data_IF_029662480133
#
_entry.id   IF_029662480133
#
_cell.length_a   1.000
_cell.length_b   1.000
_cell.length_c   1.000
_cell.angle_alpha   90.00
_cell.angle_beta   90.00
_cell.angle_gamma   90.00
#
_symmetry.space_group_name_H-M   'P 1'
#
loop_
_entity.id
_entity.type
_entity.pdbx_description
1 polymer ?
#
# COMPACT_ATOMS: atom_id res chain seq x y z
N UNK A 1 -12.42 -0.99 -30.30
CA UNK A 1 -12.25 -2.02 -30.85
C UNK A 1 -11.82 -2.22 -32.06
N UNK A 2 -11.25 -3.36 -32.57
CA UNK A 2 -11.11 -3.34 -34.48
C UNK A 2 -11.40 -5.15 -34.20
N UNK A 3 -11.62 -4.82 -35.75
CA UNK A 3 -12.16 -6.33 -36.29
C UNK A 3 -10.81 -7.02 -36.85
N UNK A 4 -10.63 -7.83 -37.27
CA UNK A 4 -9.57 -8.66 -38.27
C UNK A 4 -9.26 -7.61 -39.58
N UNK A 5 -10.01 -6.96 -39.87
CA UNK A 5 -10.16 -5.84 -41.05
C UNK A 5 -9.65 -4.85 -40.60
N UNK A 6 -9.18 -3.90 -39.10
CA UNK A 6 -8.90 -3.20 -38.75
C UNK A 6 -10.31 -1.94 -38.81
N UNK A 7 -11.43 -2.49 -39.34
CA UNK A 7 -12.29 -1.95 -38.92
C UNK A 7 -12.61 -1.53 -36.93
N UNK A 8 -13.03 -0.18 -36.84
CA UNK A 8 -13.24 0.17 -35.56
C UNK A 8 -14.47 0.52 -35.24
N UNK A 9 -14.84 -0.58 -34.22
CA UNK A 9 -16.02 -0.31 -33.52
C UNK A 9 -16.07 0.09 -32.39
N UNK A 10 -17.34 0.72 -31.73
CA UNK A 10 -17.43 1.37 -30.05
C UNK A 10 -18.83 0.19 -29.96
N UNK A 11 -18.14 -0.47 -28.19
CA UNK A 11 -19.58 -0.88 -27.86
C UNK A 11 -19.70 -0.07 -26.46
N UNK A 12 -20.75 0.31 -26.56
CA UNK A 12 -21.81 0.95 -24.71
C UNK A 12 -21.88 -0.07 -23.90
N UNK A 13 -22.00 -1.56 -24.10
CA UNK A 13 -22.73 -2.66 -23.54
C UNK A 13 -22.48 -3.94 -23.61
N UNK A 14 -21.89 -4.37 -25.06
CA UNK A 14 -21.73 -5.71 -25.28
C UNK A 14 -20.41 -5.68 -26.11
N UNK A 15 -19.20 -7.07 -25.66
CA UNK A 15 -18.26 -7.29 -26.44
C UNK A 15 -18.58 -7.56 -27.93
N UNK A 16 -19.60 -8.13 -27.74
CA UNK A 16 -20.49 -9.06 -29.35
C UNK A 16 -20.85 -8.04 -29.95
N UNK A 17 -20.97 -8.57 -31.20
CA UNK A 17 -21.37 -7.78 -32.22
C UNK A 17 -22.93 -9.79 -32.72
N UNK A 18 -24.27 -8.75 -32.00
CA UNK A 18 -25.08 -9.69 -32.24
C UNK A 18 -25.24 -10.43 -33.58
N UNK A 19 -25.44 -9.35 -34.42
CA UNK A 19 -26.12 -9.46 -35.92
C UNK A 19 -24.86 -10.21 -36.77
N UNK A 20 -23.60 -10.79 -36.47
CA UNK A 20 -22.98 -11.61 -37.54
C UNK A 20 -23.06 -12.98 -36.60
N UNK A 21 -23.40 -13.42 -37.87
CA UNK A 21 -22.89 -14.92 -37.93
C UNK A 21 -22.07 -15.79 -37.33
N UNK A 22 -21.11 -14.85 -37.71
CA UNK A 22 -19.48 -15.17 -37.10
C UNK A 22 -19.51 -14.75 -35.91
N UNK A 23 -19.20 -14.84 -34.90
CA UNK A 23 -18.56 -14.14 -33.68
C UNK A 23 -16.97 -13.48 -34.08
N UNK A 24 -16.82 -12.42 -34.65
CA UNK A 24 -15.69 -12.26 -35.21
C UNK A 24 -14.84 -11.63 -33.54
N UNK A 25 -13.87 -11.77 -33.24
CA UNK A 25 -13.46 -11.78 -32.08
C UNK A 25 -12.75 -10.09 -32.31
N UNK A 26 -13.41 -9.45 -31.19
CA UNK A 26 -12.39 -8.38 -31.20
C UNK A 26 -11.61 -7.72 -30.80
N UNK A 27 -10.54 -7.34 -31.21
CA UNK A 27 -9.50 -6.94 -30.10
C UNK A 27 -9.46 -5.33 -29.59
N UNK A 28 -9.28 -5.43 -28.02
CA UNK A 28 -9.16 -4.18 -27.82
C UNK A 28 -7.88 -3.44 -28.47
N UNK A 29 -8.52 -2.11 -28.72
CA UNK A 29 -7.13 -1.14 -29.37
C UNK A 29 -6.28 -0.99 -28.67
N UNK A 30 -5.11 -0.29 -28.52
CA UNK A 30 -4.01 -0.41 -27.97
C UNK A 30 -3.60 0.60 -27.19
N UNK A 31 -4.25 1.92 -27.62
CA UNK A 31 -4.08 3.34 -26.94
C UNK A 31 -5.18 3.85 -26.01
N UNK A 32 -5.11 4.39 -25.40
CA UNK A 32 -5.99 5.24 -24.09
C UNK A 32 -5.24 6.67 -23.89
N UNK A 33 -5.81 7.69 -23.47
CA UNK A 33 -5.80 9.21 -23.01
C UNK A 33 -5.81 8.80 -21.53
N UNK A 34 -5.07 9.45 -20.76
CA UNK A 34 -5.00 9.77 -20.00
C UNK A 34 -4.37 11.29 -19.20
N UNK A 35 -4.87 11.48 -18.05
CA UNK A 35 -4.23 12.79 -17.72
C UNK A 35 -3.35 13.23 -16.54
N UNK A 36 -3.14 13.95 -15.76
CA UNK A 36 -2.07 14.04 -14.65
C UNK A 36 -2.85 13.85 -13.68
N UNK A 37 -4.35 14.28 -13.98
CA UNK A 37 -5.38 14.42 -12.59
C UNK A 37 -5.87 12.68 -12.37
N UNK A 38 -5.55 11.85 -12.87
CA UNK A 38 -5.51 10.14 -12.75
C UNK A 38 -7.27 9.55 -13.71
N UNK A 39 -7.60 10.35 -14.62
CA UNK A 39 -8.53 10.45 -15.56
C UNK A 39 -8.19 9.46 -16.45
N UNK A 40 -9.13 8.79 -17.41
CA UNK A 40 -8.59 7.60 -18.73
C UNK A 40 -10.02 7.99 -19.21
N UNK A 41 -9.20 7.99 -20.53
CA UNK A 41 -10.71 7.67 -21.56
C UNK A 41 -10.24 7.57 -22.87
N UNK A 42 -10.86 6.66 -23.82
CA UNK A 42 -10.97 6.14 -25.29
C UNK A 42 -9.63 7.33 -25.74
N UNK A 43 -9.12 6.87 -26.61
CA UNK A 43 -8.47 7.85 -27.77
C UNK A 43 -9.44 8.31 -28.54
N UNK A 44 -9.30 9.35 -28.91
CA UNK A 44 -10.42 10.58 -29.85
C UNK A 44 -10.59 9.59 -31.23
N UNK A 45 -10.91 8.37 -31.23
CA UNK A 45 -10.84 7.85 -33.02
C UNK A 45 -11.98 8.26 -33.41
N UNK A 46 -12.90 9.13 -33.67
CA UNK A 46 -14.02 9.72 -34.52
C UNK A 46 -13.01 10.97 -34.75
N UNK A 47 -12.95 11.97 -33.78
CA UNK A 47 -12.14 13.21 -33.79
C UNK A 47 -11.20 13.30 -34.72
N UNK A 48 -10.14 12.38 -34.37
CA UNK A 48 -8.58 12.56 -34.81
C UNK A 48 -8.68 12.44 -36.29
N UNK A 49 -9.47 11.88 -37.62
CA UNK A 49 -9.05 11.87 -39.13
C UNK A 49 -10.18 13.47 -38.84
N UNK A 50 -10.87 13.37 -38.39
CA UNK A 50 -11.81 14.49 -38.78
C UNK A 50 -11.48 16.00 -38.40
N UNK A 51 -10.47 15.99 -37.87
CA UNK A 51 -9.95 17.74 -37.42
C UNK A 51 -11.27 18.23 -36.72
N UNK A 52 -11.89 17.38 -35.56
CA UNK A 52 -13.08 18.34 -34.89
C UNK A 52 -14.55 18.53 -35.69
N UNK A 53 -14.32 18.50 -36.99
CA UNK A 53 -15.50 18.44 -37.69
C UNK A 53 -16.28 16.97 -38.14
N UNK A 54 -16.90 16.23 -37.32
CA UNK A 54 -17.28 14.93 -37.62
C UNK A 54 -18.30 15.08 -38.66
N UNK A 55 -18.18 13.99 -39.09
CA UNK A 55 -19.17 13.53 -40.69
C UNK A 55 -20.16 12.90 -40.38
N UNK A 56 -21.47 12.81 -41.17
CA UNK A 56 -22.86 12.43 -40.55
C UNK A 56 -22.52 10.69 -40.14
N UNK A 57 -22.04 10.31 -41.37
CA UNK A 57 -21.64 8.84 -41.00
C UNK A 57 -20.50 8.07 -40.69
N UNK A 58 -19.83 8.30 -39.25
CA UNK A 58 -18.29 7.91 -39.44
C UNK A 58 -18.01 6.28 -39.44
N UNK A 59 -17.17 5.85 -40.61
CA UNK A 59 -16.91 4.77 -40.71
C UNK A 59 -15.43 4.49 -40.52
N UNK A 60 -14.80 4.05 -39.56
CA UNK A 60 -13.43 4.34 -39.00
C UNK A 60 -12.86 2.56 -39.26
N UNK A 61 -11.41 2.96 -39.95
CA UNK A 61 -10.61 1.82 -40.39
C UNK A 61 -9.13 2.53 -39.64
N UNK A 62 -8.78 1.22 -38.99
CA UNK A 62 -7.31 1.80 -38.80
C UNK A 62 -6.33 0.71 -39.92
N UNK A 63 -5.71 1.87 -40.35
CA UNK A 63 -4.56 1.01 -41.37
C UNK A 63 -3.34 0.99 -40.98
N UNK A 64 -2.73 -0.20 -41.51
CA UNK A 64 -1.18 0.23 -41.27
C UNK A 64 -0.61 0.13 -42.84
N UNK A 65 0.05 0.79 -43.23
CA UNK A 65 0.49 0.57 -44.34
C UNK A 65 1.86 0.63 -44.80
N UNK A 66 2.57 -0.26 -44.10
CA UNK A 66 4.17 -1.04 -44.27
C UNK A 66 4.10 -2.44 -43.68
N UNK A 67 3.11 -2.70 -43.08
CA UNK A 67 2.83 -4.17 -42.46
C UNK A 67 4.08 -4.12 -41.08
N UNK A 68 4.47 -2.96 -41.09
CA UNK A 68 5.13 -2.53 -39.25
C UNK A 68 5.22 -2.75 -38.10
N UNK A 69 5.49 -3.47 -37.66
CA UNK A 69 5.07 -2.74 -36.06
C UNK A 69 4.91 -1.28 -35.16
N UNK A 70 5.53 -0.85 -36.63
CA UNK A 70 6.01 0.46 -36.04
C UNK A 70 4.89 1.51 -35.76
N UNK A 71 4.35 2.06 -34.78
CA UNK A 71 3.06 3.27 -35.03
C UNK A 71 3.22 4.03 -35.86
N UNK A 72 4.21 4.56 -36.40
CA UNK A 72 4.31 5.55 -37.54
C UNK A 72 3.43 5.38 -38.90
N UNK A 73 3.42 4.06 -38.86
CA UNK A 73 2.68 3.09 -39.82
C UNK A 73 1.37 3.46 -39.84
N UNK A 74 0.67 3.71 -38.60
CA UNK A 74 -0.69 3.71 -38.22
C UNK A 74 -1.41 4.85 -38.75
N UNK A 75 -2.40 4.74 -39.40
CA UNK A 75 -3.66 5.88 -39.90
C UNK A 75 -4.92 5.29 -39.39
N UNK A 76 -5.48 6.72 -38.98
CA UNK A 76 -7.05 6.21 -38.90
C UNK A 76 -7.76 6.87 -39.90
N UNK A 77 -8.32 6.01 -40.76
CA UNK A 77 -9.14 6.68 -42.31
C UNK A 77 -10.82 6.33 -41.74
N UNK A 78 -11.29 7.47 -42.22
CA UNK A 78 -12.81 7.62 -42.43
C UNK A 78 -13.42 7.21 -43.79
N UNK A 79 -13.75 6.07 -43.94
CA UNK A 79 -14.68 5.42 -45.10
C UNK A 79 -15.49 6.49 -45.64
N UNK A 80 -16.20 6.86 -44.99
CA UNK A 80 -17.29 7.60 -45.73
C UNK A 80 -16.92 8.98 -45.94
N UNK A 81 -16.01 9.41 -45.58
CA UNK A 81 -15.52 11.22 -45.94
C UNK A 81 -14.29 11.19 -46.82
N UNK A 82 -13.73 10.18 -46.30
CA UNK A 82 -12.13 10.02 -46.65
C UNK A 82 -10.76 10.11 -46.04
N UNK A 83 -11.69 11.42 -45.11
CA UNK A 83 -10.65 11.99 -44.52
C UNK A 83 -9.78 10.83 -43.62
N UNK A 84 -8.03 11.23 -43.48
CA UNK A 84 -7.49 10.03 -43.28
C UNK A 84 -6.55 11.32 -42.22
N UNK A 85 -5.24 10.41 -40.96
CA UNK A 85 -4.51 11.11 -40.61
C UNK A 85 -3.71 10.14 -39.62
N UNK A 86 -2.33 10.32 -39.62
CA UNK A 86 -1.71 9.25 -39.06
C UNK A 86 -1.35 9.43 -37.80
N UNK A 87 -0.86 7.98 -37.01
CA UNK A 87 -0.73 7.93 -35.26
C UNK A 87 0.91 8.47 -35.17
N UNK A 88 1.25 8.79 -35.81
CA UNK A 88 3.10 9.37 -35.75
C UNK A 88 3.68 9.95 -34.92
N UNK A 89 2.46 11.39 -34.49
CA UNK A 89 2.14 12.27 -33.73
C UNK A 89 1.98 11.74 -32.02
N UNK A 90 1.27 10.72 -32.33
CA UNK A 90 0.52 10.65 -30.64
C UNK A 90 1.28 10.57 -29.57
N UNK A 91 2.43 10.17 -29.22
CA UNK A 91 3.92 9.83 -28.59
C UNK A 91 4.53 11.12 -27.94
N UNK A 92 4.73 12.31 -29.42
CA UNK A 92 4.99 13.26 -28.65
C UNK A 92 3.84 14.46 -27.87
N UNK A 93 4.02 14.63 -26.63
CA UNK A 93 3.42 15.42 -25.71
C UNK A 93 3.33 16.48 -26.18
N UNK A 94 3.70 17.37 -26.80
CA UNK A 94 3.52 18.86 -27.04
C UNK A 94 2.45 18.69 -28.21
N UNK A 95 3.34 17.79 -29.34
CA UNK A 95 1.97 17.87 -30.57
C UNK A 95 0.99 17.14 -30.59
N UNK A 96 0.69 16.18 -29.89
CA UNK A 96 -0.48 15.13 -29.61
C UNK A 96 -1.57 16.33 -28.77
N UNK A 97 -0.89 17.38 -27.72
CA UNK A 97 -1.93 18.36 -26.82
C UNK A 97 -2.15 19.32 -27.50
N UNK A 98 -1.59 19.78 -28.48
CA UNK A 98 -1.48 21.05 -29.43
C UNK A 98 -2.39 21.10 -30.48
N UNK A 99 -2.43 19.40 -31.05
CA UNK A 99 -3.42 18.82 -31.86
C UNK A 99 -4.71 18.53 -31.54
N UNK A 100 -5.10 18.15 -30.20
CA UNK A 100 -6.17 17.91 -29.09
C UNK A 100 -7.00 18.85 -29.06
N UNK A 101 -6.19 20.19 -28.83
CA UNK A 101 -6.90 21.61 -28.35
C UNK A 101 -7.04 22.14 -29.72
N UNK A 102 -6.45 22.24 -30.90
CA UNK A 102 -7.13 22.90 -32.06
C UNK A 102 -8.68 21.65 -32.55
N UNK A 103 -8.55 20.64 -32.15
CA UNK A 103 -9.96 20.05 -32.49
C UNK A 103 -10.54 19.64 -31.34
N UNK A 104 -10.67 20.49 -30.77
CA UNK A 104 -11.77 21.16 -29.24
C UNK A 104 -11.80 19.88 -28.03
N UNK A 105 -10.25 18.49 -28.22
CA UNK A 105 -11.27 17.59 -28.01
C UNK A 105 -10.24 17.62 -26.55
N UNK A 106 -10.96 17.90 -25.00
CA UNK A 106 -10.33 17.69 -23.83
C UNK A 106 -10.32 16.68 -22.68
N UNK A 107 -9.88 16.65 -21.59
CA UNK A 107 -10.07 15.13 -20.74
C UNK A 107 -11.42 15.39 -19.76
N UNK A 108 -12.43 14.38 -20.44
CA UNK A 108 -13.64 14.57 -20.05
C UNK A 108 -13.94 14.42 -18.77
N UNK A 109 -12.91 14.13 -17.72
CA UNK A 109 -12.81 14.60 -16.08
C UNK A 109 -13.62 12.89 -15.74
N UNK A 110 -13.67 11.75 -16.33
CA UNK A 110 -13.79 10.51 -16.09
C UNK A 110 -12.99 9.93 -15.19
N UNK A 111 -14.34 9.27 -14.13
CA UNK A 111 -12.94 7.71 -13.16
C UNK A 111 -13.85 6.71 -14.07
N UNK A 112 -13.48 5.79 -14.48
CA UNK A 112 -13.97 4.71 -15.41
C UNK A 112 -14.80 3.44 -13.94
N UNK A 113 -14.29 3.38 -13.32
CA UNK A 113 -14.36 2.46 -12.21
C UNK A 113 -15.31 3.39 -11.03
N UNK A 114 -16.08 4.44 -11.31
CA UNK A 114 -17.17 5.48 -10.70
C UNK A 114 -18.35 5.24 -11.72
N UNK A 115 -18.94 4.47 -11.61
CA UNK A 115 -20.45 3.99 -12.81
C UNK A 115 -21.35 5.58 -12.12
N UNK A 116 -21.16 6.29 -13.34
CA UNK A 116 -22.25 7.31 -13.93
C UNK A 116 -22.00 8.54 -12.98
N UNK A 117 -21.18 8.89 -12.02
CA UNK A 117 -21.17 10.21 -11.19
C UNK A 117 -20.45 11.08 -11.71
N UNK A 118 -20.71 12.26 -11.68
CA UNK A 118 -20.67 13.61 -12.43
C UNK A 118 -18.82 13.27 -12.41
N UNK A 119 -18.88 13.56 -13.82
CA UNK A 119 -16.96 14.39 -14.77
C UNK A 119 -16.80 15.47 -13.15
N UNK A 120 -15.70 15.32 -13.24
CA UNK A 120 -15.07 16.51 -12.61
C UNK A 120 -14.92 17.10 -13.91
N UNK A 121 -14.76 18.65 -13.34
CA UNK A 121 -14.43 19.67 -14.30
C UNK A 121 -12.70 19.29 -14.38
N UNK A 122 -12.02 18.85 -15.46
CA UNK A 122 -10.29 18.64 -16.43
C UNK A 122 -10.64 19.43 -16.94
N UNK A 123 -9.23 20.52 -16.43
CA UNK A 123 -8.32 21.18 -17.92
C UNK A 123 -7.42 20.46 -18.21
N UNK A 124 -6.94 19.67 -17.36
CA UNK A 124 -5.33 19.02 -18.02
C UNK A 124 -5.63 18.32 -19.10
N UNK A 125 -4.09 18.45 -19.87
CA UNK A 125 -3.72 18.08 -21.20
C UNK A 125 -3.88 16.30 -21.36
N UNK A 126 -4.29 15.57 -21.81
CA UNK A 126 -4.23 14.43 -22.41
C UNK A 126 -3.07 13.95 -23.13
N UNK A 127 -2.36 12.74 -22.15
CA UNK A 127 -1.42 11.86 -23.37
C UNK A 127 -1.94 10.46 -23.60
N UNK A 128 -1.02 10.13 -24.60
CA UNK A 128 -1.46 8.79 -25.29
C UNK A 128 -0.35 7.67 -24.49
N UNK A 129 -1.11 6.53 -23.87
CA UNK A 129 -0.27 5.86 -23.53
C UNK A 129 -0.87 4.41 -23.84
N UNK A 130 0.20 3.62 -24.09
CA UNK A 130 -0.54 1.80 -24.36
C UNK A 130 -1.23 1.61 -22.88
N UNK A 131 -2.21 0.60 -23.53
CA UNK A 131 -3.00 -0.03 -22.34
C UNK A 131 -2.10 -0.64 -21.29
N UNK A 132 -1.36 -1.20 -21.48
CA UNK A 132 0.01 -2.18 -20.67
C UNK A 132 1.24 -1.30 -20.08
N UNK A 133 1.02 0.39 -20.34
CA UNK A 133 1.99 0.84 -20.26
C UNK A 133 1.82 0.68 -18.41
N UNK A 134 3.57 0.53 -17.49
CA UNK A 134 3.50 0.60 -16.75
C UNK A 134 3.22 2.14 -16.17
N UNK A 135 3.41 3.13 -16.83
CA UNK A 135 2.67 4.25 -16.02
C UNK A 135 1.76 4.53 -16.45
N UNK A 136 0.78 3.59 -16.59
CA UNK A 136 -0.86 4.00 -16.37
C UNK A 136 -1.23 4.33 -15.16
N UNK A 137 -0.78 3.48 -14.18
CA UNK A 137 -1.13 2.92 -12.89
C UNK A 137 0.14 2.62 -11.81
N UNK A 138 0.16 3.72 -10.90
CA UNK A 138 1.39 3.68 -10.06
C UNK A 138 0.06 3.01 -8.54
N UNK A 139 0.41 2.08 -8.25
CA UNK A 139 -1.07 2.25 -6.72
C UNK A 139 -0.01 2.85 -5.78
N UNK A 140 -0.50 3.44 -4.57
CA UNK A 140 -0.29 3.48 -3.52
C UNK A 140 -0.82 2.45 -2.55
N UNK A 141 0.02 1.84 -1.67
CA UNK A 141 -0.45 0.65 -0.93
C UNK A 141 0.58 0.37 0.32
N UNK A 142 -0.49 0.37 1.18
CA UNK A 142 -0.13 0.57 2.85
C UNK A 142 -0.08 -1.15 2.80
N UNK A 143 1.06 -1.38 3.84
CA UNK A 143 1.09 -3.07 4.07
C UNK A 143 1.14 -2.64 5.55
N UNK A 144 0.53 -3.99 6.38
CA UNK A 144 0.90 -4.24 7.79
C UNK A 144 0.78 -5.34 7.65
N UNK A 145 1.95 -6.21 8.82
CA UNK A 145 1.92 -7.45 9.58
C UNK A 145 0.48 -7.51 10.22
N UNK A 146 -0.18 -8.72 10.28
CA UNK A 146 -1.62 -8.97 10.65
C UNK A 146 -1.42 -9.45 11.63
N UNK A 147 -0.43 -9.08 12.87
CA UNK A 147 -0.12 -9.30 14.59
C UNK A 147 -1.70 -9.27 15.05
N UNK A 148 -1.73 -10.60 15.38
CA UNK A 148 -2.92 -10.83 16.20
C UNK A 148 -2.29 -10.53 17.99
N UNK A 149 -2.62 -8.84 18.21
CA UNK A 149 -2.38 -8.86 19.41
C UNK A 149 -3.47 -9.83 20.43
N UNK A 150 -2.79 -10.28 21.12
CA UNK A 150 -4.11 -10.80 22.12
C UNK A 150 -3.90 -9.71 23.13
N UNK A 151 -4.68 -8.77 22.96
CA UNK A 151 -4.73 -7.50 23.64
C UNK A 151 -6.03 -7.75 24.27
N UNK A 152 -6.99 -8.69 23.99
CA UNK A 152 -8.31 -9.26 24.80
C UNK A 152 -8.36 -10.74 24.94
N UNK A 153 -7.75 -11.32 24.41
CA UNK A 153 -7.59 -12.64 24.99
C UNK A 153 -8.62 -13.05 26.30
N UNK A 154 -7.77 -12.72 27.51
CA UNK A 154 -8.43 -12.12 28.69
C UNK A 154 -10.28 -11.90 28.82
N UNK A 155 -10.51 -10.60 27.93
CA UNK A 155 -11.49 -10.03 27.69
C UNK A 155 -12.42 -11.10 26.79
N UNK A 156 -11.93 -11.36 25.89
CA UNK A 156 -12.63 -12.28 24.93
C UNK A 156 -13.03 -13.90 25.86
N UNK A 157 -12.14 -14.19 26.63
CA UNK A 157 -12.40 -14.80 27.53
C UNK A 157 -13.57 -14.85 28.60
N UNK A 158 -13.51 -13.81 29.29
CA UNK A 158 -14.38 -13.12 30.00
C UNK A 158 -15.77 -12.96 29.18
N UNK A 159 -15.50 -12.52 28.27
CA UNK A 159 -17.18 -12.48 26.92
C UNK A 159 -17.77 -13.55 27.00
N UNK A 160 -16.98 -14.60 26.98
CA UNK A 160 -17.28 -16.12 26.32
C UNK A 160 -18.07 -16.55 27.30
N UNK A 161 -17.89 -16.24 28.51
CA UNK A 161 -18.99 -16.79 29.74
C UNK A 161 -19.86 -15.67 30.18
N UNK A 162 -20.99 -16.00 30.31
CA UNK A 162 -22.35 -15.31 30.66
C UNK A 162 -22.17 -14.52 31.99
N UNK A 163 -21.39 -15.04 33.47
CA UNK A 163 -21.79 -14.85 34.66
C UNK A 163 -20.32 -13.51 34.39
N UNK A 164 -19.49 -14.27 33.75
CA UNK A 164 -18.07 -13.17 33.89
C UNK A 164 -18.09 -11.95 32.88
N UNK A 165 -19.26 -11.97 31.73
CA UNK A 165 -19.63 -10.77 31.10
C UNK A 165 -20.31 -9.87 31.68
N UNK A 166 -21.41 -10.61 32.67
CA UNK A 166 -22.41 -9.72 33.47
C UNK A 166 -21.45 -8.69 34.57
N UNK A 167 -20.51 -9.43 34.97
CA UNK A 167 -19.43 -8.70 36.26
C UNK A 167 -18.31 -7.65 35.00
N UNK A 168 -18.16 -7.80 34.25
CA UNK A 168 -17.38 -7.29 33.38
C UNK A 168 -18.05 -6.14 32.69
N UNK A 169 -19.42 -6.10 32.45
CA UNK A 169 -20.34 -4.81 31.95
C UNK A 169 -20.48 -4.02 32.95
N UNK A 170 -20.62 -4.71 34.65
CA UNK A 170 -21.07 -3.62 35.33
C UNK A 170 -19.78 -3.21 35.51
N UNK A 171 -18.02 -3.87 36.02
CA UNK A 171 -17.10 -2.93 36.09
C UNK A 171 -17.24 -1.62 35.48
N UNK A 172 -16.88 -2.03 33.73
CA UNK A 172 -16.95 -0.90 32.88
C UNK A 172 -17.74 -0.03 32.78
N UNK A 173 -19.26 -0.09 33.10
CA UNK A 173 -20.08 1.15 33.67
C UNK A 173 -19.37 1.88 34.96
N UNK A 174 -19.18 1.09 35.58
CA UNK A 174 -18.21 1.64 36.80
C UNK A 174 -17.55 2.73 36.49
N UNK A 175 -16.61 2.35 35.82
CA UNK A 175 -15.25 2.87 35.09
C UNK A 175 -15.64 3.78 34.37
N UNK A 176 -16.70 3.90 33.47
CA UNK A 176 -16.70 5.13 32.57
C UNK A 176 -17.68 6.18 33.39
N UNK A 177 -18.43 5.73 34.49
CA UNK A 177 -18.90 6.65 35.56
C UNK A 177 -17.66 7.66 36.22
N UNK A 178 -16.65 6.93 36.35
CA UNK A 178 -15.53 7.98 36.98
C UNK A 178 -14.76 8.75 35.81
N UNK A 179 -14.27 7.91 35.12
CA UNK A 179 -13.58 8.49 34.14
C UNK A 179 -14.59 9.53 33.06
N UNK A 180 -14.48 10.61 33.36
CA UNK A 180 -14.85 11.42 32.15
C UNK A 180 -13.60 12.04 31.65
N UNK A 181 -12.69 12.16 31.51
CA UNK A 181 -10.80 12.39 31.13
C UNK A 181 -9.76 11.26 31.17
N UNK A 182 -9.16 11.60 30.55
CA UNK A 182 -7.54 10.39 30.46
C UNK A 182 -7.39 9.53 31.82
N UNK A 183 -7.39 8.60 31.80
CA UNK A 183 -6.61 8.05 33.09
C UNK A 183 -5.25 7.94 33.89
N UNK A 184 -5.90 8.48 34.63
CA UNK A 184 -4.83 8.60 35.48
C UNK A 184 -4.40 7.69 36.56
N UNK A 185 -2.89 7.05 37.05
CA UNK A 185 -2.85 6.26 38.33
C UNK A 185 -3.97 6.70 39.38
N UNK A 186 -3.97 7.98 39.67
CA UNK A 186 -4.99 8.59 40.51
C UNK A 186 -6.65 7.85 40.51
N UNK A 187 -6.62 7.59 39.24
CA UNK A 187 -8.34 7.30 38.71
C UNK A 187 -7.93 5.94 39.09
N UNK A 188 -7.55 4.84 38.54
CA UNK A 188 -7.22 3.63 39.16
C UNK A 188 -6.73 3.06 40.30
N UNK A 189 -6.09 3.79 41.49
CA UNK A 189 -6.37 3.51 42.74
C UNK A 189 -8.32 4.12 43.02
N UNK A 190 -8.58 4.95 42.56
CA UNK A 190 -9.89 4.81 43.32
C UNK A 190 -10.72 4.43 43.26
N UNK A 191 -10.63 3.12 41.44
CA UNK A 191 -10.83 2.30 40.76
C UNK A 191 -10.72 1.29 41.73
N UNK A 192 -9.61 0.61 42.20
CA UNK A 192 -9.15 -0.34 42.91
C UNK A 192 -9.73 -0.55 44.74
N UNK A 193 -9.77 1.07 44.96
CA UNK A 193 -10.44 1.31 46.31
C UNK A 193 -12.37 1.16 46.25
N UNK A 194 -12.64 1.26 44.89
CA UNK A 194 -14.29 0.66 44.76
C UNK A 194 -15.10 -0.68 45.28
N UNK A 195 -15.37 -0.95 46.49
CA UNK A 195 -15.62 -2.32 46.98
C UNK A 195 -16.26 -2.73 45.75
N UNK A 196 -17.52 -2.43 45.20
CA UNK A 196 -18.02 -3.56 43.89
C UNK A 196 -17.26 -3.87 42.82
N UNK A 197 -16.60 -2.81 42.38
CA UNK A 197 -15.48 -3.40 41.42
C UNK A 197 -14.29 -4.24 42.00
N UNK A 198 -14.09 -4.01 42.79
CA UNK A 198 -12.48 -5.06 43.54
C UNK A 198 -13.53 -6.24 44.01
N UNK A 199 -14.66 -6.86 44.31
CA UNK A 199 -15.53 -8.14 44.33
C UNK A 199 -15.84 -8.62 43.35
N UNK A 200 -16.07 -7.97 42.43
CA UNK A 200 -16.47 -8.34 40.76
C UNK A 200 -14.54 -8.47 39.84
N UNK A 201 -13.79 -8.18 40.50
CA UNK A 201 -12.63 -8.44 39.98
C UNK A 201 -12.09 -9.25 40.45
N UNK A 202 -12.50 -10.11 41.98
CA UNK A 202 -11.97 -11.06 42.73
C UNK A 202 -12.70 -12.32 41.97
N UNK A 203 -14.25 -11.92 41.36
CA UNK A 203 -14.89 -12.98 40.98
C UNK A 203 -14.27 -13.51 39.92
N UNK A 204 -13.91 -12.64 38.84
CA UNK A 204 -13.59 -12.61 37.30
C UNK A 204 -12.12 -13.73 37.61
N UNK A 205 -11.12 -12.88 38.63
CA UNK A 205 -9.46 -13.61 38.90
C UNK A 205 -9.65 -15.30 39.12
N UNK A 206 -10.77 -15.26 39.97
CA UNK A 206 -11.04 -16.97 40.70
C UNK A 206 -11.36 -17.51 39.43
N UNK A 207 -11.98 -16.90 38.61
CA UNK A 207 -12.15 -18.35 37.79
C UNK A 207 -11.53 -18.39 36.57
N UNK A 208 -10.97 -17.39 35.84
CA UNK A 208 -9.39 -16.78 35.22
C UNK A 208 -8.27 -17.50 35.59
N UNK A 209 -8.14 -18.28 37.13
CA UNK A 209 -6.80 -18.54 37.47
C UNK A 209 -6.69 -20.31 36.52
N UNK A 210 -7.98 -20.62 36.73
CA UNK A 210 -8.06 -22.21 36.48
C UNK A 210 -7.32 -21.77 35.02
N UNK A 211 -7.16 -21.01 33.98
CA UNK A 211 -6.88 -21.48 32.60
C UNK A 211 -5.58 -20.32 33.01
N UNK A 212 -5.33 -19.52 33.70
CA UNK A 212 -4.40 -18.23 33.43
C UNK A 212 -3.78 -18.31 34.75
N UNK A 213 -2.94 -18.88 35.58
CA UNK A 213 -2.52 -19.56 37.03
C UNK A 213 -2.07 -18.39 37.59
N UNK A 214 -1.17 -17.62 37.10
CA UNK A 214 -0.82 -15.96 37.28
C UNK A 214 -1.21 -15.08 37.54
N UNK A 215 -2.53 -14.59 36.68
CA UNK A 215 -3.62 -13.94 36.42
C UNK A 215 -3.85 -12.85 37.77
N UNK A 216 -3.40 -11.64 38.01
CA UNK A 216 -3.81 -10.97 39.07
C UNK A 216 -4.79 -9.60 38.96
N UNK A 217 -5.93 -8.93 40.15
CA UNK A 217 -6.85 -7.91 39.76
C UNK A 217 -6.06 -6.77 38.90
N UNK A 218 -5.09 -6.41 39.51
CA UNK A 218 -4.72 -5.01 38.25
C UNK A 218 -4.33 -5.27 36.70
N UNK A 219 -3.82 -6.89 36.80
CA UNK A 219 -3.83 -6.79 35.09
C UNK A 219 -5.42 -7.22 34.59
N UNK A 220 -6.14 -7.96 35.15
CA UNK A 220 -7.81 -7.44 34.55
C UNK A 220 -8.19 -6.11 34.48
N UNK A 221 -8.10 -5.21 35.48
CA UNK A 221 -8.51 -3.72 35.73
C UNK A 221 -8.15 -2.74 34.93
N UNK A 222 -6.39 -3.21 34.11
CA UNK A 222 -5.59 -2.39 33.70
C UNK A 222 -6.54 -2.86 31.95
N UNK A 223 -6.62 -4.30 31.54
CA UNK A 223 -7.10 -4.84 30.38
C UNK A 223 -8.42 -4.35 29.94
N UNK A 224 -8.94 -4.04 30.78
CA UNK A 224 -10.54 -3.47 30.95
C UNK A 224 -10.30 -1.72 30.47
N UNK A 225 -9.43 -1.45 31.28
CA UNK A 225 -8.98 0.24 30.81
C UNK A 225 -8.76 0.31 29.63
N UNK A 226 -7.64 -0.45 29.03
CA UNK A 226 -6.72 -0.13 28.02
C UNK A 226 -7.54 -0.47 26.71
N UNK A 227 -8.85 -1.45 27.06
CA UNK A 227 -9.97 -1.60 26.18
C UNK A 227 -11.21 -0.44 26.13
N UNK A 228 -11.11 0.14 27.19
CA UNK A 228 -12.44 1.56 26.97
C UNK A 228 -11.64 2.96 26.03
N UNK A 229 -9.86 2.90 26.94
CA UNK A 229 -9.67 3.51 26.28
C UNK A 229 -9.33 3.52 24.29
N UNK A 230 -9.05 2.22 24.05
CA UNK A 230 -8.96 2.13 22.53
C UNK A 230 -9.93 2.59 21.90
N UNK A 231 -11.31 2.17 22.43
CA UNK A 231 -12.80 2.22 22.18
C UNK A 231 -12.90 4.36 22.28
N UNK A 232 -12.33 4.79 23.33
CA UNK A 232 -12.64 6.22 23.14
C UNK A 232 -11.80 7.18 22.38
N UNK A 233 -10.86 6.20 21.76
CA UNK A 233 -9.72 7.00 21.29
C UNK A 233 -10.54 6.91 19.87
N UNK A 234 -11.24 8.03 19.41
CA UNK A 234 -11.32 8.12 17.68
C UNK A 234 -10.32 7.94 17.12
N UNK A 235 -9.57 6.81 16.41
CA UNK A 235 -8.74 6.62 15.87
C UNK A 235 -8.13 7.94 15.40
N UNK A 236 -6.89 7.77 16.17
CA UNK A 236 -5.89 9.20 16.13
C UNK A 236 -5.44 8.67 14.53
N UNK A 237 -5.61 9.36 13.64
CA UNK A 237 -4.91 9.48 12.22
C UNK A 237 -3.17 9.38 12.68
N UNK A 238 -2.79 9.61 13.54
CA UNK A 238 -1.63 10.46 13.87
C UNK A 238 -1.25 8.93 14.90
N UNK A 239 -1.17 7.98 14.61
CA UNK A 239 -0.30 6.65 14.94
C UNK A 239 0.79 6.86 14.03
N UNK A 240 2.10 7.13 14.92
CA UNK A 240 3.55 6.90 14.30
C UNK A 240 3.84 5.77 13.82
N UNK A 241 3.58 6.01 12.03
CA UNK A 241 4.13 4.29 11.59
C UNK A 241 5.30 3.99 12.80
N UNK A 242 6.24 4.61 12.90
CA UNK A 242 7.56 4.21 13.50
C UNK A 242 7.15 3.39 15.05
N UNK A 243 5.85 3.89 15.74
CA UNK A 243 5.65 2.97 16.50
C UNK A 243 4.89 1.30 16.36
N UNK A 244 4.11 1.82 15.02
CA UNK A 244 3.52 0.53 14.55
C UNK A 244 4.69 -0.49 13.87
N UNK A 245 6.07 -0.24 13.50
CA UNK A 245 6.72 -0.52 12.92
C UNK A 245 7.66 -1.54 14.33
N UNK A 246 8.19 -0.52 15.06
CA UNK A 246 8.66 -1.23 16.29
C UNK A 246 8.04 -2.49 17.04
N UNK A 247 6.86 -1.86 16.92
CA UNK A 247 5.86 -3.23 17.70
C UNK A 247 6.28 -4.79 17.01
N UNK A 248 5.82 -4.64 15.29
CA UNK A 248 6.28 -5.87 14.58
C UNK A 248 7.51 -6.17 14.89
N UNK A 249 8.69 -5.38 14.90
CA UNK A 249 9.99 -5.92 15.24
C UNK A 249 10.11 -6.60 16.53
N UNK A 250 9.49 -6.25 17.54
CA UNK A 250 9.72 -6.59 18.80
C UNK A 250 8.90 -8.22 18.88
N UNK A 251 8.10 -8.12 18.57
CA UNK A 251 7.37 -9.60 17.92
C UNK A 251 8.16 -10.24 17.05
N UNK A 252 8.28 -10.10 16.17
CA UNK A 252 9.44 -10.75 15.13
C UNK A 252 10.47 -11.01 15.55
N UNK A 253 11.23 -10.18 16.57
CA UNK A 253 12.46 -10.60 17.05
C UNK A 253 12.47 -11.63 17.97
N UNK A 254 11.39 -11.89 19.08
CA UNK A 254 11.18 -12.68 19.98
C UNK A 254 11.73 -11.81 21.36
N UNK A 255 11.59 -10.12 21.14
CA UNK A 255 11.57 -9.53 22.26
C UNK A 255 10.90 -9.15 23.15
N UNK A 256 9.41 -9.49 22.67
CA UNK A 256 8.07 -9.58 23.54
C UNK A 256 7.21 -10.70 23.26
N UNK A 257 7.33 -11.33 24.62
CA UNK A 257 6.39 -13.40 24.54
C UNK A 257 5.21 -13.01 23.72
N UNK A 258 4.93 -14.16 22.41
CA UNK A 258 3.92 -14.43 21.53
C UNK A 258 3.89 -15.95 21.49
N UNK A 259 2.35 -16.07 21.87
CA UNK A 259 1.90 -17.07 21.84
C UNK A 259 0.86 -17.79 20.14
N UNK A 260 1.41 -18.30 20.00
CA UNK A 260 1.52 -19.22 18.35
C UNK A 260 -0.02 -19.83 18.21
N UNK A 261 -0.92 -19.29 19.29
CA UNK A 261 -2.50 -19.74 19.17
C UNK A 261 -3.01 -18.91 18.49
N UNK A 262 -2.86 -18.08 17.75
CA UNK A 262 -3.47 -17.80 16.22
C UNK A 262 -2.53 -18.17 15.33
N UNK A 263 -3.32 -18.65 14.16
CA UNK A 263 -3.24 -18.86 12.50
C UNK A 263 -2.94 -17.90 11.75
N UNK A 264 -2.72 -16.26 12.25
CA UNK A 264 -2.24 -15.09 11.77
C UNK A 264 -0.81 -15.21 11.71
N UNK A 265 0.07 -15.47 12.57
CA UNK A 265 1.43 -15.57 12.73
C UNK A 265 2.32 -16.68 13.43
N UNK A 266 2.52 -17.23 12.86
CA UNK A 266 3.22 -18.86 13.58
C UNK A 266 4.71 -18.77 13.70
N UNK A 267 5.72 -18.20 14.67
CA UNK A 267 6.78 -18.34 14.55
C UNK A 267 7.37 -19.49 15.66
N UNK A 268 9.05 -19.21 15.24
CA UNK A 268 9.73 -19.82 16.20
C UNK A 268 11.38 -19.32 16.17
N UNK A 269 11.45 -18.66 17.38
CA UNK A 269 12.48 -17.99 17.92
C UNK A 269 13.68 -18.94 18.00
N UNK A 270 15.08 -19.06 18.04
CA UNK A 270 16.33 -18.74 17.90
C UNK A 270 16.97 -17.90 18.22
N UNK A 271 17.43 -17.84 19.58
CA UNK A 271 18.15 -17.31 19.86
C UNK A 271 19.77 -17.88 20.67
N UNK A 272 21.15 -17.20 20.96
CA UNK A 272 21.93 -18.00 21.74
C UNK A 272 21.74 -18.65 22.89
N UNK A 273 20.94 -18.99 23.57
CA UNK A 273 20.88 -19.58 24.46
C UNK A 273 19.83 -21.04 24.36
N UNK A 274 19.38 -21.08 22.77
CA UNK A 274 18.70 -21.65 21.89
C UNK A 274 19.68 -23.01 21.93
N UNK A 275 19.59 -24.34 21.28
CA UNK A 275 20.28 -25.36 20.96
C UNK A 275 21.29 -25.30 19.91
N UNK A 276 20.67 -23.86 18.95
CA UNK A 276 21.85 -23.72 18.30
C UNK A 276 22.79 -22.22 18.38
N UNK A 277 23.02 -22.25 19.24
CA UNK A 277 23.98 -21.22 20.20
C UNK A 277 25.59 -21.45 19.01
N UNK A 278 25.80 -22.58 19.21
CA UNK A 278 27.17 -22.83 18.80
C UNK A 278 27.33 -22.66 17.05
N UNK A 279 26.19 -22.61 16.56
CA UNK A 279 26.18 -22.24 14.82
C UNK A 279 25.68 -21.04 14.33
N UNK A 280 25.09 -20.06 15.39
CA UNK A 280 25.12 -18.98 14.78
C UNK A 280 26.32 -18.30 15.04
N UNK A 281 26.57 -17.02 14.18
CA UNK A 281 27.65 -16.38 14.25
C UNK A 281 26.87 -14.90 15.36
N UNK A 282 28.40 -14.92 16.12
CA UNK A 282 28.37 -14.20 17.41
C UNK A 282 27.44 -12.93 16.84
N UNK A 283 27.78 -12.68 15.60
CA UNK A 283 26.59 -10.73 15.22
C UNK A 283 25.27 -11.35 14.48
N UNK A 284 24.79 -12.63 14.95
CA UNK A 284 23.87 -12.45 15.06
C UNK A 284 23.08 -12.80 16.29
N UNK A 285 21.98 -12.25 16.37
CA UNK A 285 21.22 -11.77 17.87
C UNK A 285 19.98 -13.15 17.84
N UNK A 286 18.94 -13.29 17.13
CA UNK A 286 18.44 -14.08 16.81
C UNK A 286 17.89 -14.47 15.26
N UNK A 287 17.23 -15.76 15.12
CA UNK A 287 16.90 -15.64 13.86
C UNK A 287 15.52 -16.60 14.02
N UNK A 288 14.30 -15.99 13.79
CA UNK A 288 13.28 -16.39 13.79
C UNK A 288 12.65 -16.94 12.56
N UNK A 289 12.01 -18.28 12.81
CA UNK A 289 11.25 -18.41 11.49
C UNK A 289 9.82 -18.63 11.46
N UNK A 290 9.45 -17.82 10.19
CA UNK A 290 7.83 -17.58 10.42
C UNK A 290 7.18 -18.60 9.68
N UNK A 291 6.50 -19.41 10.02
CA UNK A 291 5.98 -20.62 9.63
C UNK A 291 4.44 -19.85 8.57
N UNK A 292 4.04 -19.21 9.02
CA UNK A 292 3.12 -18.45 8.69
C UNK A 292 2.79 -16.87 9.12
N UNK A 293 2.26 -15.99 7.90
CA UNK A 293 2.76 -14.85 8.47
C UNK A 293 1.22 -14.10 7.47
N UNK A 294 0.34 -13.61 8.12
CA UNK A 294 -0.82 -13.08 7.48
C UNK A 294 -0.37 -11.43 6.89
N UNK A 295 -0.46 -10.98 5.86
CA UNK A 295 0.06 -9.81 5.45
C UNK A 295 -1.11 -8.80 5.06
N UNK A 296 -1.72 -8.02 5.35
CA UNK A 296 -2.85 -6.95 5.05
C UNK A 296 -2.30 -6.19 3.99
N UNK A 297 -2.97 -5.85 2.79
CA UNK A 297 -1.97 -4.61 1.68
C UNK A 297 -3.38 -3.71 1.71
N UNK A 298 -3.30 -2.87 1.80
CA UNK A 298 -4.27 -1.67 1.48
C UNK A 298 -4.09 -0.98 0.35
N UNK A 299 -5.14 -0.97 -0.78
CA UNK A 299 -5.03 0.03 -1.75
C UNK A 299 -5.83 1.75 -1.40
N UNK A 300 -4.55 2.51 -1.46
CA UNK A 300 -4.80 4.00 -0.49
C UNK A 300 -5.86 4.72 -2.23
N UNK A 301 -4.84 4.50 -2.54
CA UNK A 301 -5.01 5.61 -3.62
C UNK A 301 -3.98 5.14 -5.23
N UNK A 302 -4.12 5.96 -6.12
CA UNK A 302 -2.96 5.93 -7.46
C UNK A 302 -2.91 6.92 -7.88
N UNK A 303 -2.11 7.04 -8.95
CA UNK A 303 -1.42 8.18 -9.75
C UNK A 303 -1.63 8.04 -11.01
N UNK A 304 -1.12 8.70 -11.90
CA UNK A 304 -0.76 8.40 -13.34
C UNK A 304 -0.05 9.44 -14.01
N UNK A 305 0.92 8.28 -15.22
CA UNK A 305 2.05 9.29 -15.52
C UNK A 305 3.00 9.70 -14.91
N UNK A 306 2.95 10.18 -13.35
CA UNK A 306 4.03 9.85 -12.56
C UNK A 306 3.53 9.72 -11.31
N UNK A 307 4.56 8.48 -10.44
CA UNK A 307 3.98 8.45 -9.58
C UNK A 307 4.11 9.46 -8.11
N UNK A 308 3.45 8.73 -7.16
CA UNK A 308 3.37 10.35 -6.12
C UNK A 308 4.23 9.94 -4.25
N UNK A 309 4.31 8.41 -4.48
CA UNK A 309 5.06 8.60 -3.73
C UNK A 309 6.92 9.05 -3.53
N UNK A 310 7.06 9.69 -2.20
CA UNK A 310 8.17 9.98 -1.67
C UNK A 310 9.47 9.93 -2.44
N UNK A 311 9.72 8.72 -1.94
CA UNK A 311 10.94 8.15 -3.23
C UNK A 311 10.85 8.43 -4.65
N UNK A 312 10.43 8.17 -5.37
CA UNK A 312 9.95 8.07 -6.43
C UNK A 312 9.84 9.48 -7.02
N UNK A 313 8.85 10.40 -6.61
CA UNK A 313 8.93 11.87 -6.60
C UNK A 313 10.06 12.62 -6.38
N UNK A 314 11.02 11.84 -5.28
CA UNK A 314 12.38 12.38 -5.49
C UNK A 314 13.77 12.19 -6.18
N UNK A 315 13.37 11.20 -7.30
CA UNK A 315 13.83 10.46 -8.53
C UNK A 315 13.41 11.58 -9.53
N UNK A 316 12.38 11.88 -9.64
CA UNK A 316 12.06 12.64 -10.64
C UNK A 316 12.28 14.17 -10.56
N UNK A 317 12.49 14.34 -9.44
CA UNK A 317 12.86 16.25 -9.35
C UNK A 317 14.61 15.86 -9.53
N UNK A 318 15.16 15.02 -9.31
CA UNK A 318 16.22 14.76 -9.51
C UNK A 318 16.85 14.93 -11.19
N UNK A 319 16.19 14.24 -11.65
CA UNK A 319 15.99 14.09 -13.22
C UNK A 319 15.28 15.20 -13.99
N UNK A 320 14.76 16.30 -13.36
CA UNK A 320 13.60 16.55 -14.57
C UNK A 320 13.53 18.14 -13.75
N UNK A 321 14.19 18.19 -12.53
CA UNK A 321 13.89 19.50 -11.26
C UNK A 321 13.13 19.83 -10.85
N UNK A 322 13.07 20.93 -10.13
CA UNK A 322 11.63 21.39 -9.16
C UNK A 322 10.42 21.58 -9.88
N UNK A 323 10.84 22.26 -10.97
CA UNK A 323 9.03 22.82 -11.86
C UNK A 323 8.48 21.79 -12.80
N UNK A 324 8.84 19.96 -11.96
CA UNK A 324 8.01 19.13 -12.52
C UNK A 324 6.17 19.44 -12.67
N UNK A 325 5.37 19.02 -13.80
CA UNK A 325 4.57 18.42 -13.71
C UNK A 325 3.83 17.42 -13.03
N UNK A 326 3.53 17.55 -11.32
CA UNK A 326 3.52 16.46 -10.64
C UNK A 326 1.77 15.99 -11.06
N UNK A 327 1.78 14.10 -10.71
CA UNK A 327 0.69 13.58 -10.99
C UNK A 327 -0.32 13.93 -9.91
N UNK A 328 -1.26 13.79 -10.29
CA UNK A 328 -2.56 14.09 -8.86
C UNK A 328 -2.68 12.43 -8.00
N UNK A 329 -2.52 12.27 -6.63
CA UNK A 329 -3.01 11.46 -6.07
C UNK A 329 -4.85 10.91 -6.01
N UNK A 330 -5.06 10.14 -6.46
CA UNK A 330 -7.00 9.86 -6.67
C UNK A 330 -7.09 8.86 -5.52
N UNK A 331 -7.60 9.17 -4.67
CA UNK A 331 -8.02 8.15 -3.99
C UNK A 331 -8.77 7.39 -3.97
N UNK A 332 -8.85 6.17 -3.09
CA UNK A 332 -9.47 4.83 -3.51
C UNK A 332 -10.45 4.64 -2.23
N UNK A 333 -10.71 5.16 -1.32
CA UNK A 333 -11.64 5.58 -0.21
C UNK A 333 -13.21 5.46 -0.55
N UNK A 334 -13.69 4.62 -0.11
CA UNK A 334 -15.19 3.94 -0.49
C UNK A 334 -16.14 5.66 0.23
N UNK A 335 -17.15 5.62 -0.01
CA UNK A 335 -18.28 6.38 0.01
C UNK A 335 -18.65 6.45 1.91
N UNK A 336 -18.76 4.80 2.28
CA UNK A 336 -18.56 4.37 3.59
C UNK A 336 -17.08 4.26 4.54
N UNK A 337 -16.50 5.09 4.14
CA UNK A 337 -14.80 5.40 4.65
C UNK A 337 -13.51 4.29 4.89
N UNK A 338 -14.04 2.86 3.96
CA UNK A 338 -13.45 1.75 4.18
C UNK A 338 -12.44 2.25 3.03
N UNK A 339 -11.66 1.18 2.77
CA UNK A 339 -10.61 1.27 1.68
C UNK A 339 -10.80 -0.51 1.23
N UNK A 340 -10.46 -0.97 -0.21
CA UNK A 340 -9.55 -1.92 -0.66
C UNK A 340 -8.84 -2.60 0.11
N UNK A 341 -9.46 -4.00 0.32
CA UNK A 341 -7.85 -4.45 1.14
C UNK A 341 -7.75 -6.16 0.66
N UNK A 342 -6.51 -6.63 0.68
CA UNK A 342 -6.31 -7.99 0.39
C UNK A 342 -4.95 -8.37 1.53
N UNK A 343 -5.78 -9.71 1.94
CA UNK A 343 -4.64 -10.41 3.05
C UNK A 343 -3.98 -11.57 1.88
N UNK A 344 -3.00 -11.47 2.41
CA UNK A 344 -1.83 -12.29 1.75
C UNK A 344 -1.09 -13.31 2.58
N UNK A 345 -0.90 -14.59 2.91
CA UNK A 345 0.01 -15.39 3.21
C UNK A 345 1.75 -15.61 2.81
N UNK A 346 2.01 -15.66 3.81
CA UNK A 346 3.27 -15.95 3.13
C UNK A 346 4.41 -16.33 4.57
N UNK A 347 5.40 -17.15 4.68
CA UNK A 347 6.42 -17.62 5.20
C UNK A 347 7.97 -17.01 5.03
N UNK A 348 8.84 -16.81 6.13
CA UNK A 348 9.96 -16.05 5.65
C UNK A 348 11.07 -16.46 7.10
N UNK A 349 11.89 -16.00 7.10
CA UNK A 349 12.94 -15.68 7.80
C UNK A 349 13.10 -14.38 8.56
N UNK A 350 13.16 -14.25 9.88
CA UNK A 350 13.30 -12.67 10.12
C UNK A 350 14.71 -12.75 11.18
N UNK A 351 15.95 -11.93 10.68
CA UNK A 351 17.32 -12.43 11.62
C UNK A 351 17.70 -11.07 12.26
N UNK A 352 17.92 -10.78 13.35
CA UNK A 352 18.31 -9.60 14.28
C UNK A 352 19.48 -9.62 14.38
N UNK A 353 20.00 -8.70 13.94
CA UNK A 353 21.93 -8.56 14.31
C UNK A 353 21.61 -8.06 15.71
N UNK A 354 23.49 -8.09 16.35
CA UNK A 354 23.54 -8.33 17.83
C UNK A 354 23.97 -6.64 18.01
N UNK A 355 22.94 -5.54 18.04
CA UNK A 355 23.46 -4.01 18.37
C UNK A 355 24.69 -3.92 18.54
N UNK A 356 25.55 -4.73 19.91
CA UNK A 356 26.96 -4.24 19.99
C UNK A 356 28.04 -5.01 19.27
N UNK A 357 27.68 -5.81 18.53
CA UNK A 357 28.44 -6.34 17.57
C UNK A 357 28.69 -5.61 16.18
N UNK A 358 27.73 -5.18 15.77
CA UNK A 358 27.13 -3.92 15.03
C UNK A 358 28.20 -2.68 15.07
N UNK A 359 27.78 -1.86 16.18
CA UNK A 359 28.62 -1.22 16.81
C UNK A 359 30.15 -1.21 16.80
N UNK A 360 30.57 -2.28 17.21
CA UNK A 360 32.23 -2.47 17.35
C UNK A 360 32.45 -2.57 15.78
N UNK A 361 31.79 -3.27 15.09
CA UNK A 361 31.82 -3.36 13.48
C UNK A 361 32.33 -2.10 13.21
N UNK A 362 31.41 -1.02 13.24
CA UNK A 362 31.49 0.05 12.59
C UNK A 362 32.47 1.16 13.76
N UNK A 363 33.03 0.83 14.71
CA UNK A 363 34.26 1.64 15.22
C UNK A 363 35.32 0.95 14.33
N UNK A 364 35.66 -0.36 13.86
CA UNK A 364 36.65 -0.99 13.20
C UNK A 364 36.62 -0.24 12.05
N UNK A 365 35.26 -0.01 11.35
CA UNK A 365 35.21 0.82 10.07
C UNK A 365 35.78 1.84 9.52
N UNK A 366 35.83 2.66 11.01
CA UNK A 366 35.72 3.88 11.17
C UNK A 366 37.12 4.81 10.26
N UNK A 367 36.80 5.71 9.58
CA UNK A 367 37.97 6.38 9.09
C UNK A 367 38.51 4.85 7.71
N UNK A 368 38.01 4.02 7.71
CA UNK A 368 38.26 3.56 6.31
C UNK A 368 37.63 4.18 4.90
N UNK A 369 38.13 3.51 4.02
CA UNK A 369 38.00 4.15 2.30
C UNK A 369 36.29 3.86 2.20
N UNK A 370 36.24 2.71 2.95
CA UNK A 370 34.32 2.45 2.65
C UNK A 370 33.70 3.49 3.49
N UNK A 371 33.79 3.30 4.35
CA UNK A 371 32.99 4.75 5.36
C UNK A 371 33.07 6.15 4.73
N UNK A 372 34.33 6.33 4.41
CA UNK A 372 34.32 7.71 4.04
C UNK A 372 33.80 8.04 2.67
N UNK A 373 33.82 6.82 1.67
CA UNK A 373 32.62 7.21 0.50
C UNK A 373 31.03 6.99 0.91
N UNK A 374 31.40 6.18 2.08
CA UNK A 374 29.56 6.30 2.49
C UNK A 374 28.82 7.92 2.93
N UNK A 375 30.36 8.30 4.01
CA UNK A 375 29.53 9.72 4.32
C UNK A 375 29.77 10.77 3.38
N UNK A 376 30.27 10.74 2.50
CA UNK A 376 30.96 11.58 1.86
C UNK A 376 28.97 12.01 0.65
N UNK A 377 29.03 10.40 0.89
CA UNK A 377 27.74 10.74 0.16
C UNK A 377 26.41 11.82 0.65
N UNK A 378 26.38 11.99 2.42
CA UNK A 378 26.03 13.01 2.89
C UNK A 378 25.91 14.45 2.74
N UNK A 379 26.68 14.74 1.74
CA UNK A 379 27.31 15.75 1.57
C UNK A 379 26.81 16.36 0.04
N UNK A 380 26.42 15.19 -1.00
CA UNK A 380 26.03 15.36 -2.27
C UNK A 380 24.37 16.12 -2.20
N UNK A 381 24.55 17.50 -2.93
CA UNK A 381 23.47 18.29 -2.95
C UNK A 381 22.42 17.51 -3.47
N UNK A 382 22.34 16.50 -4.01
CA UNK A 382 21.33 15.71 -4.99
C UNK A 382 20.72 14.83 -3.95
N UNK A 383 21.29 14.91 -2.41
CA UNK A 383 20.49 13.84 -1.02
C UNK A 383 19.87 14.76 -0.79
N UNK A 384 18.08 14.52 -0.87
CA UNK A 384 17.42 14.49 0.64
C UNK A 384 17.79 14.99 1.70
N UNK A 385 17.42 15.62 2.72
CA UNK A 385 17.38 15.71 3.93
C UNK A 385 17.29 14.14 4.45
N UNK A 386 15.93 13.94 4.25
CA UNK A 386 14.99 12.77 5.17
C UNK A 386 15.98 11.64 4.48
N UNK A 387 16.80 11.50 3.53
CA UNK A 387 17.64 10.69 3.40
C UNK A 387 18.77 10.09 3.55
N UNK A 388 19.58 11.24 4.52
CA UNK A 388 20.42 11.58 5.05
C UNK A 388 20.97 10.91 5.73
N UNK A 389 19.37 10.19 6.87
CA UNK A 389 19.52 9.24 7.92
C UNK A 389 19.75 7.91 7.72
N UNK A 390 19.65 7.87 6.49
CA UNK A 390 19.73 6.38 5.94
C UNK A 390 20.99 6.09 5.22
N UNK A 391 22.11 7.06 5.32
CA UNK A 391 23.28 7.17 4.34
C UNK A 391 24.30 6.89 5.23
N UNK A 392 24.50 5.52 6.45
CA UNK A 392 25.60 5.37 7.36
C UNK A 392 25.46 4.12 7.03
N UNK A 393 27.11 3.49 7.52
CA UNK A 393 27.64 2.39 7.15
C UNK A 393 26.71 0.87 7.75
N UNK A 394 26.28 1.15 8.72
CA UNK A 394 25.61 0.17 9.32
C UNK A 394 23.67 -0.24 8.77
N UNK A 395 23.28 1.19 7.82
CA UNK A 395 21.91 0.86 6.80
C UNK A 395 22.66 0.08 5.52
N UNK A 396 23.78 0.61 4.78
CA UNK A 396 24.72 -0.37 4.27
C UNK A 396 24.77 -1.51 3.88
N UNK A 397 25.53 -1.80 5.43
CA UNK A 397 26.03 -3.34 5.75
C UNK A 397 24.26 -4.14 5.79
N UNK A 398 23.22 -3.64 6.60
CA UNK A 398 21.75 -4.49 6.38
C UNK A 398 21.51 -4.39 5.16
N UNK A 399 21.78 -3.59 4.29
CA UNK A 399 21.35 -3.56 2.45
C UNK A 399 22.09 -4.66 2.33
N UNK A 400 23.18 -4.51 1.98
CA UNK A 400 24.06 -5.80 1.78
C UNK A 400 23.94 -7.23 2.02
N UNK A 401 23.96 -7.11 3.55
CA UNK A 401 23.62 -8.46 3.60
C UNK A 401 22.06 -9.44 3.41
N UNK A 402 21.21 -8.29 3.54
CA UNK A 402 19.89 -8.71 2.57
C UNK A 402 20.05 -9.36 1.35
N UNK A 403 20.72 -8.57 0.57
CA UNK A 403 20.94 -8.87 -1.11
C UNK A 403 21.82 -10.31 -1.28
N UNK A 404 22.62 -10.48 -0.29
CA UNK A 404 23.61 -11.51 0.42
C UNK A 404 22.68 -13.04 -0.08
N UNK A 405 21.66 -12.88 1.37
CA UNK A 405 20.56 -13.88 1.91
C UNK A 405 19.74 -13.93 0.42
N UNK A 406 19.45 -12.87 -0.01
CA UNK A 406 18.44 -13.39 -1.22
C UNK A 406 18.71 -13.95 -2.80
N UNK A 407 19.84 -13.72 -2.80
CA UNK A 407 20.65 -14.39 -3.95
C UNK A 407 20.89 -15.90 -3.40
N UNK A 408 21.08 -15.96 -2.57
CA UNK A 408 21.51 -17.57 -1.95
C UNK A 408 20.08 -18.06 -1.83
N UNK A 409 19.41 -17.49 -1.42
CA UNK A 409 17.58 -18.50 -0.86
C UNK A 409 17.06 -18.88 -2.47
N UNK A 410 17.52 -18.22 -3.66
CA UNK A 410 16.67 -18.23 -4.63
C UNK A 410 17.24 -19.61 -5.50
N UNK A 411 18.20 -20.27 -4.78
CA UNK A 411 18.80 -21.95 -5.19
C UNK A 411 18.12 -22.89 -4.81
N UNK A 412 17.13 -22.91 -3.66
CA UNK A 412 16.50 -23.24 -3.37
C UNK A 412 14.60 -23.45 -3.33
#
# INVERSE_FOLDING_TARGET
MADKHGKVRFFDEKPFDASSKLRDELVPLRFICVCSNGHVQDFPWVEWPHGGKICEHPDLELNNTHNSGSILDYSVHCKYCDKKKSLGIIFNKNAFSDYLDLIGVHCKGNYVWKNRVKSDSCNQGLQVLLRSANNLYFPNISSSVNIPFDDHSLINAIKADEDLNADYLVIRQNIKKIAKEKFSETIKNKLCKNLIVNSLLQNIVSVLQISYPNIDQSQVLNEIIDQIDSENSSYDENIDVMDYRREEFNILSGSTPYDNSSDKLIKQTFNQTSLLRDKLPVSVKCITLIHELQVVNVLRSYSRLKPTDSDSMKEIIREEGENTDFSKEVSLRRTDGRYVGMRSHGEGIFITLDPVQVTEWMDRIKGSEISKRILNKVNNPDVFEDEKKYITPDYYLLHTLSHIILKRTKRF
#
